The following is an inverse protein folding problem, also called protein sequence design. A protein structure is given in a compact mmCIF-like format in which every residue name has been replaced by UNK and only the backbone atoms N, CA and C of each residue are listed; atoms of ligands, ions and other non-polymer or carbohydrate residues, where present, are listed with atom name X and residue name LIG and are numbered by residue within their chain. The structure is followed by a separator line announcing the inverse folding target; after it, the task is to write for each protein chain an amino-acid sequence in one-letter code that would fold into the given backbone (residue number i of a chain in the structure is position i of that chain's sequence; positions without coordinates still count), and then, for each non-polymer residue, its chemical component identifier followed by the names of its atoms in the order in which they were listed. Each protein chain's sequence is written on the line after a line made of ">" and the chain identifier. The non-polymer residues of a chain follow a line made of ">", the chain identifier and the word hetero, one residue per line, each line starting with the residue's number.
data_IF_849441539442
#
_entry.id   IF_849441539442
#
_cell.length_a   1.000
_cell.length_b   1.000
_cell.length_c   1.000
_cell.angle_alpha   90.00
_cell.angle_beta   90.00
_cell.angle_gamma   90.00
#
_symmetry.space_group_name_H-M   'P 1'
#
loop_
_entity.id
_entity.type
_entity.pdbx_description
1 polymer ?
#
# COMPACT_ATOMS: atom_id res chain seq x y z
N UNK A 1 -3.45 3.03 14.49
CA UNK A 1 -2.92 3.79 13.83
C UNK A 1 -2.69 4.18 12.44
N UNK A 2 -2.76 5.40 12.28
CA UNK A 2 -2.42 6.19 10.71
C UNK A 2 -1.22 6.36 10.44
N UNK A 3 -0.83 6.54 9.37
CA UNK A 3 0.60 6.97 8.93
C UNK A 3 0.44 8.50 8.85
N UNK A 4 0.90 9.66 9.44
CA UNK A 4 0.57 10.79 8.72
C UNK A 4 2.38 11.19 8.42
N UNK A 5 2.06 11.76 7.13
CA UNK A 5 3.19 12.63 6.58
C UNK A 5 2.56 13.57 5.17
N UNK A 6 3.37 14.44 5.10
CA UNK A 6 3.06 15.66 4.40
C UNK A 6 1.32 16.10 4.86
N UNK A 7 1.12 16.31 5.77
CA UNK A 7 -0.64 16.77 6.32
C UNK A 7 -1.71 15.64 5.81
N UNK A 8 -1.09 14.33 5.21
CA UNK A 8 -1.52 13.26 4.46
C UNK A 8 -2.13 12.34 5.66
N UNK A 9 -2.64 11.45 5.86
CA UNK A 9 -3.21 10.44 7.11
C UNK A 9 -3.53 9.00 6.11
N UNK A 10 -2.49 8.50 5.81
CA UNK A 10 -3.00 6.89 6.00
C UNK A 10 -3.63 5.97 6.34
N UNK A 11 -4.27 5.35 6.94
CA UNK A 11 -5.18 4.81 7.25
C UNK A 11 -4.90 3.12 6.85
N UNK A 12 -3.46 2.97 7.26
CA UNK A 12 -2.98 1.57 6.92
C UNK A 12 -4.16 0.60 8.06
N UNK A 13 -4.49 0.80 8.99
CA UNK A 13 -5.10 -0.06 9.66
C UNK A 13 -6.26 -0.39 9.10
N UNK A 14 -6.86 0.11 8.20
CA UNK A 14 -8.50 0.20 7.77
C UNK A 14 -8.05 -0.70 5.76
N UNK A 15 -6.94 -1.00 5.89
CA UNK A 15 -6.19 -1.20 3.98
C UNK A 15 -7.03 -2.56 3.90
N UNK A 16 -7.74 -2.69 2.66
CA UNK A 16 -8.66 -3.88 2.35
C UNK A 16 -7.65 -4.36 1.23
N UNK A 17 -7.86 -5.81 0.53
CA UNK A 17 -7.30 -6.33 -0.38
C UNK A 17 -8.21 -6.03 -1.72
N UNK A 18 -7.59 -5.56 -2.74
CA UNK A 18 -7.98 -4.98 -3.52
C UNK A 18 -8.01 -6.26 -5.02
N UNK A 19 -7.13 -6.65 -5.09
CA UNK A 19 -6.97 -7.87 -5.88
C UNK A 19 -5.58 -8.63 -6.00
N UNK A 20 -5.13 -10.02 -6.59
CA UNK A 20 -3.73 -10.31 -6.81
C UNK A 20 -3.40 -9.63 -7.91
N UNK A 21 -2.10 -9.24 -8.26
CA UNK A 21 -1.30 -8.75 -9.08
C UNK A 21 -0.88 -9.46 -9.69
N UNK A 22 -0.33 -9.85 -11.25
CA UNK A 22 0.75 -10.84 -11.43
C UNK A 22 2.34 -10.49 -10.64
N UNK A 23 2.97 -11.51 -10.51
CA UNK A 23 4.65 -11.87 -10.06
C UNK A 23 4.15 -11.70 -8.59
N UNK A 24 3.85 -11.99 -7.66
CA UNK A 24 3.91 -11.97 -6.57
C UNK A 24 3.91 -10.63 -5.79
N UNK A 25 3.03 -10.04 -6.68
CA UNK A 25 2.37 -8.27 -5.91
C UNK A 25 0.96 -8.43 -5.97
N UNK A 26 0.50 -7.84 -4.96
CA UNK A 26 -0.85 -7.79 -4.80
C UNK A 26 -1.80 -6.01 -4.67
N UNK A 27 -3.00 -5.66 -4.77
CA UNK A 27 -3.20 -4.68 -5.02
C UNK A 27 -3.36 -4.07 -3.51
N UNK A 28 -3.71 -3.13 -2.73
CA UNK A 28 -4.49 -2.93 -1.77
C UNK A 28 -4.89 -1.23 -1.85
N UNK A 29 -6.92 -1.56 -1.10
CA UNK A 29 -7.24 -0.04 -1.20
C UNK A 29 -6.58 0.28 0.81
N UNK A 30 -6.28 1.39 0.58
CA UNK A 30 -6.23 2.22 1.69
C UNK A 30 -6.62 3.38 1.79
N UNK A 31 -7.41 3.84 2.75
CA UNK A 31 -8.31 5.28 2.55
C UNK A 31 -7.15 6.43 3.38
N UNK A 32 -7.39 7.29 2.61
CA UNK A 32 -6.41 8.34 2.36
C UNK A 32 -6.81 9.67 2.94
N UNK A 33 -7.19 10.30 3.86
CA UNK A 33 -7.24 11.85 4.06
C UNK A 33 -6.35 12.38 4.11
N UNK A 34 -6.72 14.08 3.91
CA UNK A 34 -5.82 14.91 4.02
C UNK A 34 -6.55 16.13 5.16
N UNK A 35 -5.69 16.39 5.79
CA UNK A 35 -5.78 17.36 6.86
C UNK A 35 -6.86 18.53 7.19
N UNK A 36 -6.19 18.75 5.74
CA UNK A 36 -6.83 20.34 5.43
C UNK A 36 -8.35 19.95 5.09
N UNK A 37 -8.99 18.62 4.63
CA UNK A 37 -9.80 18.49 4.09
C UNK A 37 -10.54 18.64 2.61
N UNK A 38 -8.88 19.45 2.04
CA UNK A 38 -9.23 19.16 0.86
C UNK A 38 -9.28 17.98 -0.26
N UNK A 39 -8.85 16.74 0.47
CA UNK A 39 -9.32 15.26 -0.29
C UNK A 39 -9.50 14.25 1.00
N UNK A 40 -10.43 13.53 0.62
CA UNK A 40 -10.51 12.42 1.13
C UNK A 40 -11.09 11.15 0.20
N UNK A 41 -10.39 10.02 0.18
CA UNK A 41 -10.30 8.62 -0.83
C UNK A 41 -9.72 7.39 -0.64
N UNK A 42 -9.85 6.86 -1.11
CA UNK A 42 -9.06 5.83 -1.49
C UNK A 42 -7.78 5.65 -2.34
N UNK A 43 -6.48 5.17 -1.79
CA UNK A 43 -5.44 5.01 -2.62
C UNK A 43 -6.09 3.46 -2.97
N UNK A 44 -5.21 3.24 -4.27
CA UNK A 44 -5.18 1.69 -4.85
C UNK A 44 -3.66 1.77 -4.92
N UNK A 45 -3.33 0.96 -4.42
CA UNK A 45 -1.77 0.78 -4.40
C UNK A 45 -1.45 -0.53 -4.40
N UNK A 46 -0.44 -1.26 -5.51
CA UNK A 46 0.60 -2.12 -5.51
C UNK A 46 1.59 -2.56 -4.54
N UNK A 47 1.45 -3.35 -4.22
CA UNK A 47 2.40 -3.94 -3.04
C UNK A 47 3.32 -5.19 -3.76
N UNK A 48 4.35 -4.46 -3.77
CA UNK A 48 5.16 -5.92 -3.70
C UNK A 48 6.15 -6.30 -2.87
N UNK A 49 6.27 -6.94 -2.17
CA UNK A 49 6.80 -7.89 -1.28
C UNK A 49 7.45 -9.18 -1.18
N UNK A 50 9.31 -8.71 -0.82
CA UNK A 50 10.21 -9.94 -1.35
C UNK A 50 10.99 -9.98 -0.38
N UNK A 51 11.79 -10.87 -0.10
CA UNK A 51 12.78 -10.55 0.86
C UNK A 51 14.11 -9.87 1.30
N UNK A 52 14.28 -9.76 0.36
CA UNK A 52 15.40 -8.09 0.50
C UNK A 52 14.57 -7.20 0.28
N UNK A 53 13.52 -6.13 0.14
CA UNK A 53 12.33 -5.44 0.44
C UNK A 53 10.73 -4.97 -0.24
N UNK A 54 10.36 -3.91 0.13
CA UNK A 54 8.93 -3.95 -0.05
C UNK A 54 9.27 -2.96 -1.46
N UNK A 55 8.24 -2.63 -2.09
CA UNK A 55 7.87 -1.65 -2.84
C UNK A 55 6.30 -1.52 -3.20
N UNK A 56 6.31 -0.11 -2.96
CA UNK A 56 4.74 0.49 -3.40
C UNK A 56 4.34 1.70 -4.16
N UNK A 57 3.61 1.12 -5.08
CA UNK A 57 3.08 1.83 -6.01
C UNK A 57 1.88 2.33 -5.79
N UNK A 58 1.55 3.49 -6.31
CA UNK A 58 0.27 4.17 -5.84
C UNK A 58 -0.40 3.69 -7.65
N UNK A 59 -1.33 3.17 -8.09
CA UNK A 59 -1.62 2.52 -9.18
C UNK A 59 -2.80 3.86 -9.61
N UNK A 60 -3.86 3.84 -8.68
CA UNK A 60 -4.82 4.94 -8.47
C UNK A 60 -5.12 5.72 -7.36
N UNK A 61 -5.62 6.73 -7.51
CA UNK A 61 -6.39 7.40 -6.43
C UNK A 61 -8.11 7.79 -6.41
N UNK A 62 -9.07 7.91 -6.15
CA UNK A 62 -10.05 7.67 -5.79
C UNK A 62 -10.56 8.12 -4.93
N UNK A 63 -11.29 9.75 -5.60
CA UNK A 63 -11.74 10.91 -4.68
C UNK A 63 -13.66 10.23 -3.91
N UNK A 64 -13.66 10.54 -2.91
CA UNK A 64 -14.62 9.81 -2.24
C UNK A 64 -15.90 11.07 -2.74
N UNK A 65 -15.54 12.36 -2.94
CA UNK A 65 -16.27 13.20 -3.91
C UNK A 65 -16.53 13.20 -5.43
N UNK A 66 -17.05 12.47 -5.93
CA UNK A 66 -17.36 12.81 -7.13
C UNK A 66 -17.08 13.95 -7.71
N UNK A 67 -16.94 14.07 -8.60
CA UNK A 67 -16.61 15.67 -9.42
C UNK A 67 -15.72 16.72 -9.07
N UNK A 68 -14.79 16.09 -7.78
CA UNK A 68 -14.04 17.26 -7.48
C UNK A 68 -12.37 16.56 -8.25
N UNK A 69 -11.51 17.42 -9.29
CA UNK A 69 -11.01 17.16 -9.35
C UNK A 69 -9.38 16.93 -7.77
N UNK A 70 -8.82 15.69 -8.19
CA UNK A 70 -8.07 15.42 -7.34
C UNK A 70 -6.55 16.26 -7.66
N UNK A 71 -5.77 16.53 -6.63
CA UNK A 71 -4.95 17.81 -7.04
C UNK A 71 -3.32 16.76 -7.37
N UNK A 72 -3.02 17.31 -8.34
CA UNK A 72 -1.59 16.63 -8.98
C UNK A 72 -0.64 16.40 -7.22
N UNK A 73 -0.83 17.49 -6.65
CA UNK A 73 0.14 17.22 -5.85
C UNK A 73 -0.16 16.31 -4.43
N UNK A 74 -1.24 15.89 -4.80
CA UNK A 74 -1.92 14.72 -3.52
C UNK A 74 -1.44 13.38 -3.89
N UNK A 75 -1.53 13.21 -5.51
CA UNK A 75 -0.72 11.81 -5.44
C UNK A 75 0.79 11.89 -5.58
N UNK A 76 1.39 12.99 -5.52
CA UNK A 76 2.96 13.03 -5.42
C UNK A 76 2.98 13.01 -3.93
N UNK A 77 2.37 13.30 -2.58
CA UNK A 77 2.20 13.58 -1.81
C UNK A 77 2.47 12.19 -1.16
N UNK A 78 1.19 11.02 -1.93
CA UNK A 78 0.44 9.63 -1.44
C UNK A 78 1.70 9.30 -1.85
N UNK A 79 2.35 8.95 -3.14
CA UNK A 79 3.71 8.42 -4.18
C UNK A 79 4.57 8.68 -2.17
N UNK A 80 5.03 9.51 -1.67
CA UNK A 80 6.15 9.95 -0.87
C UNK A 80 5.38 9.79 0.38
N UNK A 81 4.86 9.15 0.69
CA UNK A 81 4.30 8.34 1.90
C UNK A 81 4.70 6.75 1.77
N UNK A 82 3.95 6.75 0.32
CA UNK A 82 4.59 5.16 0.38
C UNK A 82 5.36 4.46 0.01
N UNK A 83 6.43 5.48 -0.56
CA UNK A 83 7.94 5.00 -0.46
C UNK A 83 8.69 5.24 1.19
N UNK A 84 8.04 5.55 1.82
CA UNK A 84 8.40 5.87 3.43
C UNK A 84 7.74 4.40 4.04
N UNK A 85 6.79 4.39 3.80
CA UNK A 85 6.00 3.15 4.82
C UNK A 85 6.68 2.06 3.98
N UNK A 86 7.24 1.63 2.43
CA UNK A 86 8.12 0.79 2.04
C UNK A 86 9.47 0.56 2.69
N UNK A 87 9.93 1.56 2.71
CA UNK A 87 11.55 1.35 3.68
C UNK A 87 10.86 1.39 4.93
N UNK A 88 10.02 1.63 5.69
CA UNK A 88 10.32 1.42 6.89
C UNK A 88 9.59 -0.54 7.57
N UNK A 89 9.17 -0.89 6.04
CA UNK A 89 8.76 -2.62 5.83
C UNK A 89 7.12 -2.33 6.65
N UNK A 90 6.45 -1.20 6.54
CA UNK A 90 4.83 -1.30 7.31
C UNK A 90 4.08 -2.40 6.51
N UNK A 91 4.09 -2.04 5.10
CA UNK A 91 3.42 -3.22 4.56
C UNK A 91 3.68 -4.64 5.31
N UNK A 92 2.49 -5.07 5.68
CA UNK A 92 2.62 -6.87 6.01
C UNK A 92 3.14 -6.73 7.68
N UNK A 93 3.09 -5.45 8.14
CA UNK A 93 3.09 -5.89 9.63
C UNK A 93 2.00 -5.74 10.58
N UNK A 94 2.07 -6.76 11.39
CA UNK A 94 0.32 -7.42 11.81
C UNK A 94 0.38 -6.49 13.09
N UNK A 95 0.93 -5.58 13.26
CA UNK A 95 0.77 -4.54 14.29
C UNK A 95 -0.23 -3.03 13.25
N UNK A 96 -0.08 -3.15 12.22
CA UNK A 96 -0.81 -2.06 11.20
C UNK A 96 -1.43 -2.37 10.43
N UNK A 97 -1.35 -3.80 9.26
CA UNK A 97 -1.63 -3.56 8.56
C UNK A 97 -2.75 -4.90 9.13
N UNK A 98 -4.17 -5.15 8.55
CA UNK A 98 -5.08 -6.25 8.95
C UNK A 98 -4.69 -7.46 8.46
N UNK A 99 -4.97 -8.31 9.14
CA UNK A 99 -4.23 -10.43 9.48
C UNK A 99 -4.72 -11.01 7.74
N UNK A 100 -5.36 -10.14 6.83
CA UNK A 100 -5.63 -10.54 5.38
C UNK A 100 -4.65 -10.25 4.69
N UNK A 101 -4.24 -9.12 4.94
CA UNK A 101 -2.80 -7.92 4.53
C UNK A 101 -1.17 -9.22 4.26
N UNK A 102 -1.52 -9.42 6.03
CA UNK A 102 -0.49 -9.75 6.37
C UNK A 102 -0.14 -11.33 6.57
N UNK A 103 -0.85 -11.99 6.14
CA UNK A 103 -1.25 -13.37 5.45
C UNK A 103 -0.31 -13.42 4.16
N UNK A 104 -1.38 -12.62 2.87
CA UNK A 104 -0.63 -12.16 1.54
C UNK A 104 0.50 -11.59 2.10
N UNK A 105 1.22 -11.06 2.50
CA UNK A 105 2.64 -10.74 3.13
C UNK A 105 3.58 -12.18 2.83
N UNK A 106 3.50 -12.41 3.78
CA UNK A 106 3.51 -14.00 4.28
C UNK A 106 4.00 -14.90 3.46
N UNK A 107 2.63 -15.33 2.27
CA UNK A 107 2.83 -16.02 1.49
C UNK A 107 3.60 -15.79 0.15
N UNK A 108 3.77 -14.20 0.06
CA UNK A 108 4.16 -13.98 -0.97
C UNK A 108 5.91 -14.02 -0.40
N UNK A 109 6.71 -13.33 0.53
CA UNK A 109 7.63 -13.77 1.08
C UNK A 109 8.39 -15.47 1.63
N UNK A 110 6.71 -16.59 1.51
CA UNK A 110 7.09 -17.79 1.65
C UNK A 110 7.49 -18.38 0.13
N UNK A 111 6.59 -18.09 -0.92
CA UNK A 111 6.55 -18.45 -2.16
C UNK A 111 8.16 -18.30 -3.02
N UNK A 112 8.55 -17.06 -2.37
CA UNK A 112 10.08 -16.73 -3.20
C UNK A 112 11.10 -17.70 -2.81
N UNK A 113 11.04 -18.70 -1.20
CA UNK A 113 12.04 -19.12 -0.60
C UNK A 113 11.80 -20.53 -0.94
N UNK A 114 10.77 -20.85 -1.69
CA UNK A 114 10.42 -22.47 -2.27
C UNK A 114 10.53 -22.38 -3.31
N UNK A 115 10.32 -20.88 -4.57
CA UNK A 115 11.02 -21.05 -5.96
C UNK A 115 12.28 -20.78 -6.32
N UNK A 116 13.35 -20.89 -5.37
CA UNK A 116 14.76 -21.29 -5.80
C UNK A 116 15.04 -22.92 -5.12
N UNK A 117 14.26 -23.42 -6.54
CA UNK A 117 14.85 -24.86 -6.58
C UNK A 117 13.81 -25.69 -7.33
N UNK A 118 14.61 -25.86 -9.26
CA UNK A 118 15.70 -26.97 -9.34
C UNK A 118 16.61 -26.80 -10.39
N UNK A 119 18.27 -27.15 -9.97
CA UNK A 119 19.09 -27.94 -11.10
C UNK A 119 20.18 -26.97 -11.08
N UNK A 120 21.46 -27.15 -11.10
CA UNK A 120 22.28 -28.11 -11.00
C UNK A 120 22.40 -28.12 -12.51
#
# INVERSE_FOLDING_TARGET
>A
MGLRKDGLTLGCENCAFAGAADDGAFEVRVPVADQAGAFSGDARIRCEVSLHGHQLTLVSLQQMQAGTPIPTRTSERVQGMLDQVAGYRVCGNEHVCPSEVVDRCRRLEGRRRDGCDPDV
#
